data_IF_810047585651
#
_entry.id   IF_810047585651
#
_cell.length_a   1.000
_cell.length_b   1.000
_cell.length_c   1.000
_cell.angle_alpha   90.00
_cell.angle_beta   90.00
_cell.angle_gamma   90.00
#
_symmetry.space_group_name_H-M   'P 1'
#
loop_
_entity.id
_entity.type
_entity.pdbx_description
1 polymer ?
#
# COMPACT_ATOMS: atom_id res chain seq x y z
N UNK A 1 -26.45 -27.70 -5.05
CA UNK A 1 -25.20 -27.21 -5.60
C UNK A 1 -24.15 -26.37 -5.14
N UNK A 2 -23.13 -26.57 -4.18
CA UNK A 2 -21.74 -25.89 -3.87
C UNK A 2 -21.10 -24.88 -4.80
N UNK A 3 -21.27 -23.74 -5.28
CA UNK A 3 -20.45 -23.12 -6.32
C UNK A 3 -18.81 -23.41 -5.61
N UNK A 4 -17.69 -23.60 -6.31
CA UNK A 4 -16.28 -23.17 -6.31
C UNK A 4 -15.61 -21.62 -5.77
N UNK A 5 -15.08 -21.44 -4.96
CA UNK A 5 -14.19 -20.60 -4.57
C UNK A 5 -13.61 -19.52 -6.00
N UNK A 6 -13.65 -18.88 -5.93
CA UNK A 6 -13.35 -18.01 -7.31
C UNK A 6 -11.33 -18.17 -7.03
N UNK A 7 -10.70 -18.52 -5.99
CA UNK A 7 -9.44 -17.99 -5.38
C UNK A 7 -9.21 -19.62 -5.11
N UNK A 8 -9.53 -20.29 -4.38
CA UNK A 8 -8.63 -21.38 -4.20
C UNK A 8 -9.71 -22.97 -4.91
N UNK A 9 -10.32 -22.60 -5.85
CA UNK A 9 -11.15 -23.49 -6.35
C UNK A 9 -11.93 -24.96 -5.44
N UNK A 10 -11.37 -24.49 -4.49
CA UNK A 10 -12.75 -25.73 -3.56
C UNK A 10 -13.73 -25.56 -2.96
N UNK A 11 -14.48 -26.41 -3.06
CA UNK A 11 -16.54 -25.59 -2.80
C UNK A 11 -16.02 -25.26 -1.56
N UNK A 12 -17.34 -24.16 -1.23
CA UNK A 12 -17.50 -23.59 -0.46
C UNK A 12 -19.17 -23.52 0.23
N UNK A 13 -18.07 -23.28 1.66
CA UNK A 13 -19.56 -23.93 2.62
C UNK A 13 -20.64 -22.45 2.52
N UNK A 14 -22.18 -22.33 3.06
CA UNK A 14 -22.85 -21.02 2.92
C UNK A 14 -22.24 -20.29 4.12
N UNK A 15 -21.91 -20.95 5.06
CA UNK A 15 -21.47 -19.92 6.25
C UNK A 15 -20.27 -18.93 6.08
N UNK A 16 -19.00 -19.89 4.94
CA UNK A 16 -17.88 -19.40 4.90
C UNK A 16 -18.02 -18.12 3.82
N UNK A 17 -19.21 -17.94 2.91
CA UNK A 17 -19.30 -17.65 1.71
C UNK A 17 -18.82 -15.92 1.55
N UNK A 18 -18.07 -15.29 0.98
CA UNK A 18 -17.88 -13.66 0.80
C UNK A 18 -18.86 -13.94 -0.66
N UNK A 19 -20.14 -13.18 -1.26
CA UNK A 19 -19.97 -12.76 -2.37
C UNK A 19 -19.09 -11.01 -2.85
N UNK A 20 -18.97 -10.87 -4.03
CA UNK A 20 -18.50 -9.73 -4.87
C UNK A 20 -20.16 -8.91 -5.23
N UNK A 21 -20.22 -7.53 -4.41
CA UNK A 21 -21.19 -6.73 -4.35
C UNK A 21 -21.34 -6.23 -6.32
N UNK A 22 -20.61 -6.33 -6.66
CA UNK A 22 -20.40 -5.80 -8.08
C UNK A 22 -21.12 -6.48 -9.19
N UNK A 23 -22.15 -5.75 -9.87
CA UNK A 23 -23.50 -6.68 -10.76
C UNK A 23 -22.43 -7.40 -11.59
N UNK A 24 -21.67 -6.84 -12.16
CA UNK A 24 -20.83 -7.63 -13.52
C UNK A 24 -20.00 -8.82 -13.24
N UNK A 25 -20.40 -8.91 -11.50
CA UNK A 25 -18.71 -9.69 -11.37
C UNK A 25 -19.35 -11.01 -10.67
N UNK A 26 -19.92 -11.18 -9.52
CA UNK A 26 -20.60 -12.52 -9.20
C UNK A 26 -19.98 -13.26 -8.15
N UNK A 27 -18.42 -13.14 -8.41
CA UNK A 27 -17.90 -13.92 -7.95
C UNK A 27 -17.86 -14.40 -6.29
N UNK A 28 -18.11 -15.54 -6.01
CA UNK A 28 -17.60 -15.96 -4.42
C UNK A 28 -16.71 -16.60 -4.24
N UNK A 29 -16.32 -16.21 -2.67
CA UNK A 29 -14.91 -16.87 -2.20
C UNK A 29 -15.13 -17.09 -0.95
N UNK A 30 -14.22 -18.12 -0.48
CA UNK A 30 -14.02 -18.27 1.30
C UNK A 30 -13.99 -16.91 1.59
N UNK A 31 -14.30 -16.49 2.88
CA UNK A 31 -13.92 -14.96 3.57
C UNK A 31 -12.75 -14.93 3.75
N UNK A 32 -11.57 -16.74 4.29
CA UNK A 32 -10.57 -16.70 4.51
C UNK A 32 -9.62 -16.33 3.25
N UNK A 33 -9.88 -16.75 2.03
CA UNK A 33 -9.50 -16.57 0.87
C UNK A 33 -9.30 -15.18 0.36
N UNK A 34 -10.24 -13.82 0.68
CA UNK A 34 -9.81 -12.79 0.61
C UNK A 34 -9.56 -12.26 1.99
N UNK A 35 -8.42 -12.66 2.69
CA UNK A 35 -8.34 -12.21 4.25
C UNK A 35 -9.38 -11.52 4.93
N UNK A 36 -10.20 -11.92 4.98
CA UNK A 36 -11.15 -11.30 5.88
C UNK A 36 -11.55 -12.48 7.43
N UNK A 37 -11.81 -11.88 8.54
CA UNK A 37 -12.09 -12.44 9.45
C UNK A 37 -13.63 -12.58 9.96
N UNK A 38 -13.91 -13.66 10.51
CA UNK A 38 -15.60 -13.81 11.10
C UNK A 38 -16.33 -12.89 11.47
N UNK A 39 -15.68 -12.14 12.39
CA UNK A 39 -16.06 -10.90 12.81
C UNK A 39 -16.83 -9.68 11.67
N UNK A 40 -15.71 -9.48 10.90
CA UNK A 40 -15.41 -8.26 9.51
C UNK A 40 -16.67 -8.81 8.73
N UNK A 41 -15.82 -10.29 8.21
CA UNK A 41 -17.14 -10.39 6.68
C UNK A 41 -18.85 -10.09 7.20
N UNK A 42 -19.12 -10.45 8.14
CA UNK A 42 -20.85 -10.25 8.46
C UNK A 42 -20.97 -8.87 8.13
N UNK A 43 -20.24 -8.03 8.71
CA UNK A 43 -20.37 -6.59 8.63
C UNK A 43 -20.13 -5.70 7.04
N UNK A 44 -19.53 -6.69 6.50
CA UNK A 44 -19.41 -6.06 5.13
C UNK A 44 -20.62 -6.36 3.44
N UNK A 45 -21.32 -5.48 3.72
CA UNK A 45 -22.35 -5.11 2.79
C UNK A 45 -21.75 -4.59 1.78
N UNK A 46 -20.69 -3.95 1.45
CA UNK A 46 -20.51 -3.52 -0.08
C UNK A 46 -18.82 -3.85 -0.66
N UNK A 47 -18.97 -5.32 0.21
CA UNK A 47 -17.54 -5.99 -0.66
C UNK A 47 -17.44 -6.20 -2.04
N UNK A 48 -16.07 -5.78 -2.54
CA UNK A 48 -15.81 -5.87 -3.85
C UNK A 48 -14.29 -6.74 -3.42
N UNK A 49 -14.87 -7.64 -4.44
CA UNK A 49 -13.54 -8.84 -4.56
C UNK A 49 -12.22 -7.84 -5.36
N UNK A 50 -10.63 -8.66 -5.10
CA UNK A 50 -9.50 -8.08 -5.33
C UNK A 50 -9.93 -7.57 -6.75
N UNK A 51 -10.19 -8.43 -7.62
CA UNK A 51 -10.50 -7.97 -9.20
C UNK A 51 -11.36 -6.98 -9.49
N UNK A 52 -12.33 -6.13 -8.67
CA UNK A 52 -13.20 -5.40 -8.84
C UNK A 52 -12.69 -3.95 -7.89
N UNK A 53 -12.25 -4.13 -7.13
CA UNK A 53 -10.82 -3.33 -5.93
C UNK A 53 -10.29 -2.56 -7.03
N UNK A 54 -9.31 -3.44 -7.36
CA UNK A 54 -8.11 -2.58 -8.57
C UNK A 54 -8.96 -1.90 -9.93
N UNK A 55 -10.10 -2.05 -10.70
CA UNK A 55 -10.92 -1.41 -11.65
C UNK A 55 -11.31 0.04 -10.99
N UNK A 56 -11.87 -0.10 -9.40
CA UNK A 56 -12.10 1.03 -9.18
C UNK A 56 -11.37 1.65 -9.09
N UNK A 57 -10.05 1.67 -8.26
CA UNK A 57 -8.81 2.67 -8.49
C UNK A 57 -8.39 2.87 -9.17
N UNK A 58 -8.24 2.46 -10.87
CA UNK A 58 -8.00 2.66 -11.88
C UNK A 58 -8.88 3.65 -12.57
N UNK A 59 -10.03 3.66 -12.57
CA UNK A 59 -10.89 4.47 -12.75
C UNK A 59 -11.19 5.74 -11.99
N UNK A 60 -10.21 5.65 -10.90
CA UNK A 60 -10.31 6.84 -9.93
C UNK A 60 -9.38 7.79 -10.24
N UNK A 61 -8.32 7.05 -10.74
CA UNK A 61 -6.70 7.49 -11.23
C UNK A 61 -6.71 8.16 -12.65
N UNK A 62 -7.75 8.09 -13.31
CA UNK A 62 -7.99 8.12 -14.89
C UNK A 62 -9.03 9.45 -14.53
N UNK A 63 -9.75 10.34 -13.86
CA UNK A 63 -10.17 11.53 -14.02
C UNK A 63 -9.72 12.20 -12.61
N UNK A 64 -8.39 12.08 -12.38
CA UNK A 64 -7.71 13.43 -11.93
C UNK A 64 -6.83 14.01 -12.29
N UNK A 65 -7.59 15.06 -12.77
CA UNK A 65 -6.57 16.21 -13.40
C UNK A 65 -5.15 16.81 -12.54
N UNK A 66 -4.44 16.56 -13.62
CA UNK A 66 -2.76 16.55 -12.85
C UNK A 66 -2.25 17.78 -12.13
N UNK A 67 -3.25 18.54 -12.15
CA UNK A 67 -3.00 20.34 -11.41
C UNK A 67 -3.23 20.13 -9.81
N UNK A 68 -3.72 19.11 -9.14
CA UNK A 68 -3.55 18.90 -7.71
C UNK A 68 -2.46 17.84 -7.26
N UNK A 69 -1.51 17.49 -7.45
CA UNK A 69 0.29 17.71 -7.12
C UNK A 69 0.67 19.02 -5.99
N UNK A 70 0.79 18.70 -4.84
CA UNK A 70 1.72 19.69 -4.11
C UNK A 70 3.07 19.66 -4.91
N UNK A 71 3.36 19.76 -5.71
CA UNK A 71 4.70 19.95 -5.92
C UNK A 71 4.85 21.05 -6.62
N UNK A 72 4.95 22.39 -6.20
CA UNK A 72 5.16 23.70 -6.67
C UNK A 72 6.36 23.58 -7.37
N UNK A 73 5.92 23.78 -8.95
CA UNK A 73 6.54 24.03 -9.85
C UNK A 73 7.11 25.29 -9.82
N UNK A 74 7.94 25.84 -8.98
CA UNK A 74 8.86 27.23 -8.80
C UNK A 74 9.93 27.05 -10.71
N UNK A 75 9.07 27.20 -11.29
CA UNK A 75 10.07 27.44 -12.80
C UNK A 75 9.79 29.42 -12.61
N UNK A 76 10.66 30.04 -12.40
CA UNK A 76 11.67 30.80 -12.64
C UNK A 76 12.97 30.80 -13.03
N UNK A 77 13.38 31.31 -14.27
CA UNK A 77 14.72 31.41 -14.75
C UNK A 77 15.62 32.50 -13.72
N UNK A 78 16.44 32.58 -13.43
CA UNK A 78 17.23 33.62 -14.11
C UNK A 78 18.83 33.07 -12.58
N UNK A 79 19.70 32.69 -13.16
CA UNK A 79 21.16 32.98 -12.52
C UNK A 79 20.92 33.65 -11.67
N UNK A 80 21.14 33.18 -10.11
CA UNK A 80 22.44 33.88 -9.28
C UNK A 80 23.11 32.87 -8.24
N UNK A 81 23.88 32.64 -7.77
CA UNK A 81 24.58 31.84 -6.63
C UNK A 81 24.13 31.90 -5.50
N UNK A 82 24.95 31.13 -4.84
CA UNK A 82 25.42 31.05 -3.58
C UNK A 82 24.51 29.96 -2.63
N UNK A 83 25.00 29.45 -2.10
CA UNK A 83 24.82 28.29 -0.46
C UNK A 83 23.96 28.66 0.02
N UNK A 84 23.40 27.20 0.71
CA UNK A 84 22.20 26.98 2.13
C UNK A 84 21.11 27.58 2.36
N UNK A 85 19.92 26.32 1.82
CA UNK A 85 18.90 26.36 2.23
C UNK A 85 18.60 25.15 2.47
N UNK A 86 19.09 24.16 3.83
CA UNK A 86 18.27 22.46 4.11
C UNK A 86 17.34 23.22 5.06
N UNK A 87 16.37 23.43 5.16
CA UNK A 87 15.41 23.62 6.41
C UNK A 87 14.75 22.31 6.81
N UNK A 88 15.66 21.65 8.22
CA UNK A 88 15.67 21.11 9.09
C UNK A 88 14.55 20.56 9.35
N UNK A 89 13.68 19.45 9.41
CA UNK A 89 12.09 19.61 9.94
C UNK A 89 12.35 19.41 11.72
N UNK A 90 12.31 20.33 12.33
CA UNK A 90 12.51 19.62 13.58
C UNK A 90 11.89 19.07 14.50
N UNK A 91 12.40 17.44 14.76
CA UNK A 91 12.08 16.78 15.76
C UNK A 91 11.36 16.60 16.48
N UNK A 92 10.18 16.14 16.65
CA UNK A 92 9.62 16.63 18.70
C UNK A 92 10.58 15.31 19.26
N UNK A 93 11.26 15.70 20.56
CA UNK A 93 11.99 14.73 21.36
C UNK A 93 10.51 13.65 21.48
N UNK A 94 10.90 12.49 21.14
CA UNK A 94 9.99 11.24 21.81
C UNK A 94 11.30 10.65 22.12
N UNK A 95 10.95 10.57 23.62
CA UNK A 95 12.04 9.74 24.81
C UNK A 95 12.24 8.61 24.72
N UNK A 96 13.56 7.88 25.61
CA UNK A 96 14.00 6.97 24.64
C UNK A 96 13.58 5.62 25.03
N UNK A 97 13.43 4.60 23.96
CA UNK A 97 12.98 3.49 23.88
C UNK A 97 14.31 2.29 23.45
N UNK A 98 14.81 1.94 24.95
CA UNK A 98 15.98 0.96 24.68
C UNK A 98 16.07 0.26 23.24
N UNK A 99 17.37 1.02 22.92
CA UNK A 99 18.33 0.32 22.43
C UNK A 99 18.39 -1.27 21.31
N UNK A 100 18.40 -0.75 20.19
CA UNK A 100 18.61 -1.75 19.17
C UNK A 100 19.28 -1.10 17.76
N UNK A 101 20.34 -0.70 18.08
CA UNK A 101 20.97 0.61 17.57
C UNK A 101 22.02 -0.16 16.33
N UNK A 102 21.84 -0.82 15.76
CA UNK A 102 22.29 -1.32 14.83
C UNK A 102 22.19 -0.41 13.22
N UNK A 103 22.47 0.67 13.14
CA UNK A 103 22.22 1.83 12.11
C UNK A 103 23.13 1.80 11.78
N UNK A 104 24.62 0.70 10.72
CA UNK A 104 25.37 1.06 10.33
C UNK A 104 25.47 1.87 9.07
N UNK A 105 26.37 2.37 9.13
CA UNK A 105 26.72 3.66 8.67
C UNK A 105 26.48 3.98 7.00
N UNK A 106 26.54 4.29 6.02
CA UNK A 106 26.19 4.60 4.64
C UNK A 106 28.03 4.05 4.31
N UNK A 107 28.64 4.71 5.11
CA UNK A 107 30.33 4.62 5.02
C UNK A 107 31.07 3.05 5.52
N UNK A 108 30.35 2.80 6.32
CA UNK A 108 30.32 1.43 6.61
C UNK A 108 30.04 0.21 6.06
N UNK A 109 28.63 0.37 5.76
CA UNK A 109 28.27 -0.63 4.59
C UNK A 109 28.87 -0.47 3.41
N UNK A 110 29.51 0.28 2.98
CA UNK A 110 30.67 0.58 1.54
C UNK A 110 31.82 -0.70 1.65
N UNK A 111 32.24 -0.03 3.15
CA UNK A 111 33.51 -0.91 3.41
C UNK A 111 33.69 -2.42 3.87
N UNK A 112 32.46 -2.51 4.42
CA UNK A 112 31.93 -4.10 4.02
C UNK A 112 32.17 -4.82 2.92
N UNK A 113 31.14 -4.37 1.63
CA UNK A 113 31.01 -4.71 0.46
C UNK A 113 32.26 -5.11 -0.15
N UNK A 114 33.05 -3.32 0.49
CA UNK A 114 34.58 -4.06 -0.52
C UNK A 114 35.36 -4.77 0.32
N UNK A 115 35.10 -4.98 1.54
CA UNK A 115 35.98 -6.23 2.15
C UNK A 115 35.33 -7.97 1.58
N UNK A 116 33.86 -7.96 1.00
CA UNK A 116 33.80 -9.61 1.11
C UNK A 116 33.70 -9.45 -0.54
N UNK A 117 34.15 -8.94 -1.57
CA UNK A 117 34.18 -8.21 -2.75
C UNK A 117 35.86 -8.75 -3.61
N UNK A 118 36.50 -9.63 -2.26
CA UNK A 118 38.37 -9.48 -2.47
C UNK A 118 38.30 -10.75 -2.73
#
# INVERSE_FOLDING_TARGET
MNSPCSGCKKPIKPSERITCTQSSCGKRYHYLCVNLNVDNFKKQKNWKCPDCSIKHLSIIRKEGNSDDTPIKLATSSEFLDDSQNITVRRQKESEPTTEHQDCVSRAELAEIIRRELR
#
